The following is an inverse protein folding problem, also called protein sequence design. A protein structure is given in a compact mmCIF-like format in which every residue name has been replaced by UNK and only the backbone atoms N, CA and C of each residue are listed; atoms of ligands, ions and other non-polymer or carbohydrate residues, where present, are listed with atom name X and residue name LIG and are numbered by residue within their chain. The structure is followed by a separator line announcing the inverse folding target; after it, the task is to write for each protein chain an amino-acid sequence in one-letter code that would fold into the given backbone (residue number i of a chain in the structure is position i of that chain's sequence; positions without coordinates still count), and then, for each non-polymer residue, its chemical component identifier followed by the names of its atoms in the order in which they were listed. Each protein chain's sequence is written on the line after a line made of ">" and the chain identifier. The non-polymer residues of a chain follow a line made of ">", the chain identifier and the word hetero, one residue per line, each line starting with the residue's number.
data_IF_894982340934
#
_entry.id   IF_894982340934
#
_cell.length_a   1.000
_cell.length_b   1.000
_cell.length_c   1.000
_cell.angle_alpha   90.00
_cell.angle_beta   90.00
_cell.angle_gamma   90.00
#
_symmetry.space_group_name_H-M   'P 1'
#
loop_
_entity.id
_entity.type
_entity.pdbx_description
1 polymer ?
#
# COMPACT_ATOMS: atom_id res chain seq x y z
N UNK A 1 31.25 -12.53 12.70
CA UNK A 1 30.35 -12.66 11.50
C UNK A 1 30.61 -12.16 10.43
N UNK A 2 30.95 -12.42 8.98
CA UNK A 2 32.09 -12.10 8.17
C UNK A 2 30.69 -11.38 6.82
N UNK A 3 30.55 -10.16 7.05
CA UNK A 3 29.19 -9.49 6.21
C UNK A 3 30.14 -9.24 4.42
N UNK A 4 29.39 -10.03 3.76
CA UNK A 4 30.28 -10.37 2.44
C UNK A 4 29.38 -9.45 1.43
N UNK A 5 29.68 -8.40 1.25
CA UNK A 5 29.26 -7.08 0.35
C UNK A 5 29.16 -7.16 -1.05
N UNK A 6 29.61 -8.63 -1.30
CA UNK A 6 29.58 -8.46 -3.08
C UNK A 6 28.50 -10.00 -3.10
N UNK A 7 28.00 -10.77 -2.48
CA UNK A 7 27.09 -11.64 -2.17
C UNK A 7 25.59 -10.32 -1.63
N UNK A 8 25.62 -9.57 -1.31
CA UNK A 8 24.49 -8.38 -0.79
C UNK A 8 24.29 -7.86 -2.25
N UNK A 9 24.97 -7.63 -3.05
CA UNK A 9 25.42 -6.39 -4.59
C UNK A 9 24.98 -7.32 -4.91
N UNK A 10 24.86 -8.89 -5.54
CA UNK A 10 24.39 -9.98 -6.06
C UNK A 10 22.98 -10.24 -6.35
N UNK A 11 22.77 -10.14 -4.67
CA UNK A 11 21.07 -10.62 -4.52
C UNK A 11 20.53 -8.95 -4.76
N UNK A 12 20.93 -8.45 -4.79
CA UNK A 12 20.04 -6.76 -5.04
C UNK A 12 19.81 -6.98 -6.24
N UNK A 13 20.61 -7.04 -7.35
CA UNK A 13 20.93 -7.06 -8.52
C UNK A 13 19.85 -8.21 -9.29
N UNK A 14 19.77 -9.40 -8.77
CA UNK A 14 18.79 -10.53 -8.98
C UNK A 14 17.54 -10.62 -8.54
N UNK A 15 17.15 -9.09 -7.58
CA UNK A 15 15.84 -9.03 -7.18
C UNK A 15 14.88 -7.83 -7.25
N UNK A 16 15.79 -7.34 -8.81
CA UNK A 16 14.78 -6.21 -9.13
C UNK A 16 13.50 -6.70 -9.99
N UNK A 17 12.36 -6.76 -9.66
CA UNK A 17 11.41 -7.08 -10.46
C UNK A 17 10.79 -6.64 -12.08
N UNK A 18 10.61 -7.56 -12.80
CA UNK A 18 10.25 -6.91 -14.42
C UNK A 18 9.69 -5.99 -14.27
N UNK A 19 9.22 -5.21 -15.43
CA UNK A 19 8.34 -4.34 -15.58
C UNK A 19 6.51 -5.28 -15.62
N UNK A 20 6.61 -6.35 -15.91
CA UNK A 20 5.54 -7.20 -16.09
C UNK A 20 5.06 -7.61 -14.33
N UNK A 21 6.01 -7.72 -14.05
CA UNK A 21 5.94 -8.25 -12.05
C UNK A 21 4.74 -7.28 -11.74
N UNK A 22 5.74 -6.02 -11.75
CA UNK A 22 5.34 -4.56 -11.43
C UNK A 22 4.02 -4.15 -12.07
N UNK A 23 3.41 -4.96 -12.57
CA UNK A 23 2.08 -4.43 -13.19
C UNK A 23 1.20 -5.27 -12.47
N UNK A 24 1.50 -6.59 -12.85
CA UNK A 24 0.67 -7.32 -12.32
C UNK A 24 -0.10 -7.33 -10.36
N UNK A 25 1.45 -7.29 -9.64
CA UNK A 25 1.38 -6.53 -8.45
C UNK A 25 0.66 -5.50 -8.12
N UNK A 26 0.50 -4.14 -8.59
CA UNK A 26 -0.48 -3.01 -8.56
C UNK A 26 -1.67 -3.53 -9.01
N UNK A 27 -1.98 -3.99 -10.27
CA UNK A 27 -3.52 -4.95 -10.19
C UNK A 27 -3.85 -5.24 -9.15
N UNK A 28 -3.18 -6.75 -8.46
CA UNK A 28 -3.31 -7.25 -7.51
C UNK A 28 -3.62 -6.64 -6.16
N UNK A 29 -2.66 -6.00 -6.20
CA UNK A 29 -2.97 -4.44 -5.37
C UNK A 29 -4.06 -3.04 -5.40
N UNK A 30 -5.07 -3.38 -6.15
CA UNK A 30 -5.99 -2.50 -6.46
C UNK A 30 -6.90 -2.83 -5.84
N UNK A 31 -6.98 -4.39 -5.73
CA UNK A 31 -8.69 -5.58 -5.54
C UNK A 31 -8.91 -4.97 -3.88
N UNK A 32 -9.26 -4.70 -3.41
CA UNK A 32 -9.98 -3.72 -2.39
C UNK A 32 -11.22 -4.69 -2.00
N UNK A 33 -10.84 -6.20 -1.70
CA UNK A 33 -11.64 -7.07 -0.91
C UNK A 33 -12.66 -5.93 0.12
N UNK A 34 -13.84 -6.68 0.05
CA UNK A 34 -14.78 -5.83 0.57
C UNK A 34 -14.84 -5.68 2.31
N UNK A 35 -13.80 -6.88 2.65
CA UNK A 35 -13.56 -6.69 4.19
C UNK A 35 -12.74 -5.56 4.96
N UNK A 36 -12.08 -5.32 3.60
CA UNK A 36 -11.17 -4.25 4.23
C UNK A 36 -11.97 -2.63 4.03
N UNK A 37 -12.70 -2.38 3.03
CA UNK A 37 -13.33 -1.19 3.20
C UNK A 37 -14.35 -0.96 4.51
N UNK A 38 -14.69 -2.18 4.97
CA UNK A 38 -15.09 -2.19 6.30
C UNK A 38 -14.51 -1.60 7.31
N UNK A 39 -13.19 -2.27 7.42
CA UNK A 39 -12.27 -1.46 8.34
C UNK A 39 -12.02 -0.64 7.95
N UNK A 40 -11.76 0.25 6.98
CA UNK A 40 -11.78 1.50 6.64
C UNK A 40 -12.83 2.54 7.15
N UNK A 41 -14.12 1.98 6.86
CA UNK A 41 -15.09 2.85 7.01
C UNK A 41 -14.93 2.63 8.93
N UNK A 42 -14.89 1.84 9.67
CA UNK A 42 -14.65 1.53 11.06
C UNK A 42 -13.11 3.01 11.11
N UNK A 43 -12.02 2.65 11.17
CA UNK A 43 -10.86 3.41 11.30
C UNK A 43 -10.76 4.57 10.74
N UNK A 44 -11.89 5.47 9.83
CA UNK A 44 -11.96 6.95 9.40
C UNK A 44 -12.99 7.49 10.69
N UNK A 45 -14.11 6.51 11.37
CA UNK A 45 -14.53 6.82 12.76
C UNK A 45 -13.84 6.60 13.77
N UNK A 46 -13.14 5.82 14.18
CA UNK A 46 -11.99 6.00 15.45
C UNK A 46 -11.10 7.43 15.22
N UNK A 47 -10.59 7.49 14.07
CA UNK A 47 -9.45 8.35 14.05
C UNK A 47 -10.28 9.85 14.27
N UNK A 48 -11.67 9.66 13.79
CA UNK A 48 -12.15 11.41 13.74
C UNK A 48 -12.47 11.25 15.46
N UNK A 49 -13.33 10.40 15.71
CA UNK A 49 -13.49 10.57 17.35
C UNK A 49 -12.16 10.54 18.13
N UNK A 50 -10.96 9.82 18.01
CA UNK A 50 -9.60 9.94 18.43
C UNK A 50 -9.43 11.48 18.66
N UNK A 51 -9.25 12.21 17.45
CA UNK A 51 -8.93 13.47 17.19
C UNK A 51 -9.40 14.68 17.34
N UNK A 52 -10.72 13.87 18.26
CA UNK A 52 -11.94 15.18 19.08
C UNK A 52 -11.70 14.83 20.10
N UNK A 53 -11.10 13.61 20.76
CA UNK A 53 -10.28 13.45 22.38
C UNK A 53 -9.11 13.47 22.58
N UNK A 54 -8.20 13.89 21.40
CA UNK A 54 -6.59 14.20 21.12
C UNK A 54 -5.89 13.26 21.56
N UNK A 55 -5.99 11.67 21.04
CA UNK A 55 -6.03 10.71 22.28
C UNK A 55 -5.24 9.73 21.11
N UNK A 56 -4.40 8.70 21.72
CA UNK A 56 -3.60 7.59 20.74
C UNK A 56 -4.71 6.60 19.90
N UNK A 57 -6.13 6.95 19.94
CA UNK A 57 -7.10 6.27 19.04
C UNK A 57 -6.59 7.07 18.03
N UNK A 58 -6.14 8.16 17.82
CA UNK A 58 -5.77 8.40 15.99
C UNK A 58 -4.91 7.95 15.53
N UNK A 59 -3.90 7.42 16.18
CA UNK A 59 -2.56 6.73 16.20
C UNK A 59 -3.13 5.38 15.82
N UNK A 60 -4.07 4.77 16.18
CA UNK A 60 -4.45 3.31 15.77
C UNK A 60 -5.26 3.33 15.02
N UNK A 61 -6.01 4.58 14.79
CA UNK A 61 -7.02 4.94 13.47
C UNK A 61 -6.37 4.31 12.06
N UNK A 62 -4.82 5.61 12.62
CA UNK A 62 -4.17 5.71 11.31
C UNK A 62 -3.40 4.14 10.74
N UNK A 63 -3.02 3.61 11.88
CA UNK A 63 -2.40 2.23 11.22
C UNK A 63 -3.73 1.69 10.70
N UNK A 64 -4.74 1.59 10.97
CA UNK A 64 -5.90 0.96 10.36
C UNK A 64 -6.41 0.96 8.84
N UNK A 65 -5.91 2.21 8.13
CA UNK A 65 -5.90 2.72 7.03
C UNK A 65 -4.80 2.48 6.29
N UNK A 66 -3.84 1.59 6.86
CA UNK A 66 -2.49 1.01 5.60
C UNK A 66 -3.25 -0.08 4.62
N UNK A 67 -4.21 -0.74 4.88
CA UNK A 67 -4.68 -1.84 3.51
C UNK A 67 -5.47 -0.82 2.59
N UNK A 68 -5.61 0.37 2.69
CA UNK A 68 -5.21 1.35 1.58
C UNK A 68 -4.38 1.53 0.20
N UNK A 69 -3.04 1.06 0.83
CA UNK A 69 -1.95 1.78 0.63
C UNK A 69 -1.81 1.50 -1.30
N UNK A 70 -2.18 -0.09 -1.57
CA UNK A 70 -2.33 -0.49 -2.84
C UNK A 70 -3.20 0.00 -3.56
N UNK A 71 -4.60 0.47 -3.43
CA UNK A 71 -5.53 1.04 -3.90
C UNK A 71 -4.69 2.52 -4.67
N UNK A 72 -4.35 3.16 -3.50
CA UNK A 72 -3.75 4.67 -4.18
C UNK A 72 -2.61 4.72 -4.80
N UNK A 73 -1.61 3.35 -4.53
CA UNK A 73 -0.64 3.30 -5.73
C UNK A 73 -0.93 3.12 -6.88
N UNK A 74 -1.94 2.31 -7.04
CA UNK A 74 -2.65 1.56 -8.49
C UNK A 74 -3.11 2.83 -9.18
N UNK A 75 -4.10 3.58 -8.63
CA UNK A 75 -4.27 5.12 -8.71
C UNK A 75 -3.49 5.83 -9.17
N UNK A 76 -2.28 6.48 -8.63
CA UNK A 76 -1.29 7.00 -9.48
C UNK A 76 -0.27 6.28 -10.20
N UNK A 77 -0.49 4.85 -10.48
CA UNK A 77 -0.19 3.84 -11.82
C UNK A 77 -0.81 4.04 -12.78
N UNK A 78 -1.91 4.05 -12.70
CA UNK A 78 -3.14 4.30 -13.45
C UNK A 78 -2.47 6.05 -14.69
N UNK A 79 -2.47 6.95 -13.27
CA UNK A 79 -2.56 8.13 -13.91
C UNK A 79 -1.30 8.63 -14.65
N UNK A 80 -0.24 7.96 -14.16
CA UNK A 80 1.22 7.95 -14.64
C UNK A 80 1.56 7.28 -15.85
N UNK A 81 0.95 6.19 -16.09
CA UNK A 81 0.64 5.45 -17.30
C UNK A 81 -0.35 5.86 -18.37
N UNK A 82 -1.10 7.11 -18.19
CA UNK A 82 -1.95 7.50 -18.42
C UNK A 82 -3.14 6.64 -19.13
N UNK A 83 -3.15 4.78 -18.57
CA UNK A 83 -4.12 4.08 -18.77
C UNK A 83 -5.01 4.08 -17.49
N UNK A 84 -6.29 4.80 -18.67
CA UNK A 84 -7.48 4.88 -17.87
C UNK A 84 -8.78 3.73 -17.21
N UNK A 85 -8.08 2.85 -18.31
CA UNK A 85 -8.60 1.63 -17.82
C UNK A 85 -8.39 0.98 -16.35
N UNK A 86 -7.27 1.11 -15.76
CA UNK A 86 -6.81 0.94 -14.24
C UNK A 86 -7.47 2.10 -13.19
N UNK A 87 -8.17 2.79 -13.76
CA UNK A 87 -8.95 4.44 -12.97
C UNK A 87 -10.26 3.93 -12.81
N UNK A 88 -10.86 2.42 -13.70
CA UNK A 88 -12.19 2.36 -13.37
C UNK A 88 -12.56 0.93 -12.61
#
# INVERSE_FOLDING_TARGET
>A
MKFNIYKLRKQFAKNKASFEDIHENILEGMDVHGSNLIILMCAIIIASVGLNMNSVAVIIGAMLISPLMGYIIGIGYGVGTYNIKLLK
#
